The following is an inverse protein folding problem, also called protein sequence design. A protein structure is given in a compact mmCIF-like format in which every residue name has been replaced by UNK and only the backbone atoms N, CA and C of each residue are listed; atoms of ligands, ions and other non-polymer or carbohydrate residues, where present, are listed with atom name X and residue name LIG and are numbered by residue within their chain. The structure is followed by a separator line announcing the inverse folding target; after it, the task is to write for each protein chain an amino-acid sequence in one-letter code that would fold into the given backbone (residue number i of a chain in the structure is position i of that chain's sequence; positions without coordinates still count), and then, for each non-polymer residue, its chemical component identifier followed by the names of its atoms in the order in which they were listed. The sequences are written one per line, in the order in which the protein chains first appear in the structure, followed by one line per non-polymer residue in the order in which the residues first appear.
data_IF_935280460364
#
_entry.id   IF_935280460364
#
_cell.length_a   1.000
_cell.length_b   1.000
_cell.length_c   1.000
_cell.angle_alpha   90.00
_cell.angle_beta   90.00
_cell.angle_gamma   90.00
#
_symmetry.space_group_name_H-M   'P 1'
#
loop_
_entity.id
_entity.type
_entity.pdbx_description
1 polymer ?
#
# COMPACT_ATOMS: atom_id res chain seq x y z
N UNK A 1 -17.87 30.45 -6.81
CA UNK A 1 -18.86 29.64 -5.87
C UNK A 1 -19.13 28.07 -6.38
N UNK A 2 -19.18 27.19 -5.28
CA UNK A 2 -19.20 25.92 -5.18
C UNK A 2 -20.74 25.64 -5.03
N UNK A 3 -21.53 24.73 -5.30
CA UNK A 3 -22.52 24.18 -4.61
C UNK A 3 -22.25 22.81 -4.20
N UNK A 4 -22.35 22.22 -2.99
CA UNK A 4 -21.43 21.06 -2.41
C UNK A 4 -22.97 20.00 -1.70
N UNK A 5 -23.13 19.40 -2.36
CA UNK A 5 -24.39 18.27 -1.74
C UNK A 5 -23.77 17.07 -1.12
N UNK A 6 -24.25 17.25 0.22
CA UNK A 6 -24.12 16.11 1.32
C UNK A 6 -25.12 15.04 0.55
N UNK A 7 -24.59 13.82 0.08
CA UNK A 7 -25.71 12.42 -0.12
C UNK A 7 -25.01 11.41 0.56
N UNK A 8 -25.85 10.83 1.66
CA UNK A 8 -25.12 9.76 2.48
C UNK A 8 -24.94 8.62 1.10
N UNK A 9 -23.72 8.03 1.36
CA UNK A 9 -23.24 6.36 1.11
C UNK A 9 -23.90 5.71 0.59
N UNK A 10 -23.55 5.92 -0.96
CA UNK A 10 -23.54 4.74 -1.95
C UNK A 10 -22.53 4.36 -2.54
N UNK A 11 -21.22 5.20 -2.10
CA UNK A 11 -19.59 5.05 -3.02
C UNK A 11 -19.33 5.16 -1.90
N UNK A 12 -18.98 3.86 -1.03
CA UNK A 12 -17.48 3.49 -0.76
C UNK A 12 -16.30 3.63 -2.05
N UNK A 13 -16.29 4.31 -2.30
CA UNK A 13 -15.37 4.48 -3.80
C UNK A 13 -14.50 3.17 -4.53
N UNK A 14 -14.79 2.93 -5.99
CA UNK A 14 -14.48 1.78 -6.67
C UNK A 14 -12.95 1.85 -5.76
N UNK A 15 -11.82 3.36 -6.13
CA UNK A 15 -10.94 3.12 -5.60
C UNK A 15 -10.24 2.72 -3.99
N UNK A 16 -11.30 3.05 -3.06
CA UNK A 16 -11.47 2.58 -1.78
C UNK A 16 -11.71 0.63 -2.03
N UNK A 17 -12.70 0.18 -2.47
CA UNK A 17 -12.71 -0.89 -2.49
C UNK A 17 -11.70 -1.33 -3.45
N UNK A 18 -11.24 -1.49 -4.18
CA UNK A 18 -10.36 -2.06 -5.38
C UNK A 18 -8.51 -1.63 -4.44
N UNK A 19 -8.01 -1.05 -3.41
CA UNK A 19 -7.11 -1.07 -2.78
C UNK A 19 -7.85 -2.15 -1.60
N UNK A 20 -8.78 -2.25 -1.15
CA UNK A 20 -8.79 -2.92 0.18
C UNK A 20 -8.80 -4.22 -0.45
N UNK A 21 -9.31 -5.01 -1.99
CA UNK A 21 -9.03 -6.17 -2.45
C UNK A 21 -7.26 -6.68 -2.90
N UNK A 22 -6.75 -5.21 -3.33
CA UNK A 22 -5.49 -5.64 -3.62
C UNK A 22 -4.64 -5.85 -1.96
N UNK A 23 -4.86 -5.22 -1.14
CA UNK A 23 -4.01 -5.47 0.33
C UNK A 23 -5.04 -6.57 0.98
N UNK A 24 -5.72 -7.50 0.54
CA UNK A 24 -6.00 -8.75 0.42
C UNK A 24 -5.51 -9.74 -0.07
N UNK A 25 -5.87 -9.48 -1.35
CA UNK A 25 -4.78 -10.33 -2.36
C UNK A 25 -3.80 -10.61 -2.06
N UNK A 26 -2.62 -9.23 -1.52
CA UNK A 26 -1.55 -8.98 -1.13
C UNK A 26 -1.32 -10.17 -0.09
N UNK A 27 -2.03 -9.78 0.90
CA UNK A 27 -2.08 -10.32 2.03
C UNK A 27 -1.96 -11.96 2.19
N UNK A 28 -3.00 -12.45 1.38
CA UNK A 28 -3.35 -14.19 0.65
C UNK A 28 -1.88 -14.49 0.00
N UNK A 29 -1.27 -13.80 -0.87
CA UNK A 29 -0.72 -14.17 -1.66
C UNK A 29 0.68 -14.43 -1.17
N UNK A 30 1.00 -13.10 -0.05
CA UNK A 30 2.23 -13.42 0.77
C UNK A 30 2.40 -14.66 1.80
N UNK A 31 1.01 -14.72 2.72
CA UNK A 31 0.83 -16.05 3.00
C UNK A 31 1.26 -17.83 2.30
N UNK A 32 0.40 -17.37 1.28
CA UNK A 32 0.42 -18.77 0.09
C UNK A 32 2.16 -18.72 0.40
N UNK A 33 2.85 -17.40 -0.39
CA UNK A 33 4.27 -17.66 -0.55
C UNK A 33 5.17 -18.43 0.67
N UNK A 34 4.84 -17.45 1.81
CA UNK A 34 5.71 -17.87 2.95
C UNK A 34 5.40 -18.98 3.15
N UNK A 35 4.25 -20.03 3.66
CA UNK A 35 4.05 -21.29 3.47
C UNK A 35 4.27 -22.69 2.85
N UNK A 36 4.95 -21.79 1.36
CA UNK A 36 5.13 -23.12 -0.08
C UNK A 36 6.93 -23.12 0.54
N UNK A 37 7.83 -22.15 0.98
CA UNK A 37 8.79 -21.52 1.72
C UNK A 37 9.13 -22.85 2.74
N UNK A 38 8.12 -22.73 4.09
CA UNK A 38 8.39 -23.30 4.87
C UNK A 38 7.83 -25.01 4.80
N UNK A 39 6.94 -25.39 4.24
CA UNK A 39 6.27 -26.39 4.09
C UNK A 39 7.68 -27.68 3.85
N UNK A 40 8.53 -27.44 3.11
CA UNK A 40 9.91 -28.18 2.51
C UNK A 40 10.51 -28.56 4.00
N UNK A 41 10.73 -27.41 4.57
CA UNK A 41 11.64 -27.30 6.18
C UNK A 41 10.80 -28.14 6.98
N UNK A 42 9.48 -28.53 7.13
CA UNK A 42 8.76 -28.96 8.27
C UNK A 42 8.78 -30.26 7.76
N UNK A 43 8.66 -30.48 6.49
CA UNK A 43 8.55 -31.77 5.83
C UNK A 43 10.37 -32.55 6.29
N UNK A 44 10.91 -31.98 6.52
CA UNK A 44 12.40 -32.28 6.54
C UNK A 44 12.56 -32.55 7.92
N UNK A 45 11.88 -31.42 9.00
CA UNK A 45 12.15 -31.67 10.44
C UNK A 45 11.17 -33.01 10.81
N UNK A 46 9.58 -32.61 10.55
CA UNK A 46 9.09 -34.42 9.94
C UNK A 46 10.22 -35.64 10.03
N UNK A 47 11.20 -36.06 9.03
CA UNK A 47 11.96 -36.81 9.25
C UNK A 47 11.40 -36.99 7.60
N UNK A 48 10.62 -37.06 7.00
CA UNK A 48 10.51 -37.23 5.45
C UNK A 48 10.70 -37.18 4.43
N UNK A 49 12.05 -36.30 4.64
CA UNK A 49 12.67 -36.06 3.16
C UNK A 49 14.24 -35.68 4.14
N UNK A 50 15.25 -36.44 3.14
CA UNK A 50 16.53 -35.97 3.53
C UNK A 50 16.96 -34.73 2.95
N UNK A 51 17.18 -33.65 3.97
CA UNK A 51 17.30 -32.42 3.48
C UNK A 51 18.77 -32.06 3.45
N UNK A 52 19.04 -32.90 2.34
CA UNK A 52 20.47 -32.82 1.71
C UNK A 52 20.00 -31.77 0.38
N UNK A 53 20.62 -30.17 1.25
CA UNK A 53 20.73 -29.23 -0.33
C UNK A 53 22.33 -29.34 -1.03
N UNK A 54 21.72 -29.39 -2.22
CA UNK A 54 22.75 -29.38 -3.03
C UNK A 54 23.86 -28.96 -2.61
N UNK A 55 25.16 -28.98 -3.10
CA UNK A 55 26.52 -28.61 -2.35
C UNK A 55 26.20 -26.98 -3.35
N UNK A 56 26.47 -26.25 -2.50
CA UNK A 56 26.99 -24.22 -2.63
C UNK A 56 28.26 -24.76 -3.70
N UNK A 57 28.03 -23.98 -4.68
CA UNK A 57 28.86 -24.35 -5.51
C UNK A 57 30.28 -23.40 -4.80
N UNK A 58 31.54 -23.18 -5.12
CA UNK A 58 32.60 -22.67 -4.93
C UNK A 58 32.50 -21.38 -4.93
N UNK A 59 32.24 -20.36 -3.90
CA UNK A 59 32.26 -18.53 -4.20
C UNK A 59 33.68 -18.37 -4.89
N UNK A 60 32.97 -18.40 -6.35
CA UNK A 60 34.26 -17.65 -7.16
C UNK A 60 34.39 -16.09 -6.95
N UNK A 61 35.68 -15.79 -7.43
CA UNK A 61 36.23 -14.45 -7.24
C UNK A 61 35.04 -13.19 -7.66
N UNK A 62 34.21 -12.37 -6.65
CA UNK A 62 33.50 -11.58 -7.57
C UNK A 62 33.41 -10.83 -8.81
N UNK A 63 33.28 -11.53 -9.35
CA UNK A 63 33.42 -11.16 -11.18
C UNK A 63 32.33 -10.80 -12.19
N UNK A 64 30.85 -10.38 -11.34
CA UNK A 64 29.65 -10.50 -11.79
C UNK A 64 29.15 -9.74 -10.88
N UNK A 65 27.78 -8.85 -11.34
CA UNK A 65 26.35 -8.73 -10.59
C UNK A 65 25.70 -9.61 -10.17
N UNK A 66 25.63 -10.82 -10.51
CA UNK A 66 25.19 -12.49 -9.83
C UNK A 66 25.82 -12.65 -9.04
N UNK A 67 27.31 -12.57 -9.11
CA UNK A 67 28.03 -13.21 -7.75
C UNK A 67 27.91 -12.26 -6.65
N UNK A 68 27.77 -11.47 -6.73
CA UNK A 68 27.42 -10.42 -5.29
C UNK A 68 25.98 -10.06 -5.17
N UNK A 69 25.00 -10.46 -5.75
CA UNK A 69 23.53 -10.39 -5.34
C UNK A 69 23.47 -11.94 -4.54
N UNK A 70 24.64 -13.17 -5.13
CA UNK A 70 24.51 -14.32 -4.46
C UNK A 70 25.47 -14.11 -2.67
N UNK A 71 26.14 -13.26 -2.73
CA UNK A 71 26.05 -13.18 -1.33
C UNK A 71 25.53 -12.63 -0.62
N UNK A 72 24.71 -11.49 -0.83
CA UNK A 72 23.52 -11.05 -0.27
C UNK A 72 22.48 -11.78 -0.27
N UNK A 73 22.55 -13.18 -0.61
CA UNK A 73 21.03 -13.61 -0.60
C UNK A 73 20.80 -14.23 0.98
N UNK A 74 21.37 -14.48 1.64
CA UNK A 74 21.08 -14.47 2.59
C UNK A 74 20.68 -13.96 4.10
N UNK A 75 21.53 -12.37 3.88
CA UNK A 75 20.66 -11.35 4.24
C UNK A 75 19.32 -11.06 3.60
N UNK A 76 18.57 -10.87 2.24
CA UNK A 76 17.91 -10.71 1.41
C UNK A 76 16.51 -11.95 2.29
N UNK A 77 17.05 -13.36 2.49
CA UNK A 77 16.15 -14.01 3.18
C UNK A 77 15.48 -13.85 4.44
N UNK A 78 16.76 -13.07 5.72
CA UNK A 78 16.60 -12.44 6.88
C UNK A 78 15.12 -11.47 6.97
N UNK A 79 15.73 -10.26 5.81
CA UNK A 79 14.90 -9.31 5.53
C UNK A 79 13.26 -9.56 4.93
N UNK A 80 13.61 -10.52 4.55
CA UNK A 80 12.27 -10.84 3.75
C UNK A 80 11.60 -11.31 4.88
N UNK A 81 11.84 -11.97 5.88
CA UNK A 81 11.34 -13.40 6.70
C UNK A 81 10.70 -11.54 7.75
N UNK A 82 11.65 -11.20 8.08
CA UNK A 82 11.46 -9.39 8.78
C UNK A 82 10.19 -9.21 8.22
N UNK A 83 10.29 -8.44 7.01
CA UNK A 83 9.30 -7.45 6.58
C UNK A 83 8.14 -8.35 6.07
N UNK A 84 7.91 -9.57 5.79
CA UNK A 84 6.41 -10.60 5.95
C UNK A 84 6.09 -10.43 6.79
N UNK A 85 6.45 -10.89 8.33
CA UNK A 85 6.13 -10.48 10.02
C UNK A 85 5.15 -8.90 10.12
N UNK A 86 6.38 -8.06 9.73
CA UNK A 86 5.98 -6.56 9.87
C UNK A 86 4.41 -6.51 8.81
N UNK A 87 4.54 -7.00 7.54
CA UNK A 87 3.51 -6.55 6.97
C UNK A 87 2.27 -7.00 7.03
N UNK A 88 2.39 -8.39 7.45
CA UNK A 88 1.12 -9.15 8.33
C UNK A 88 0.65 -8.09 9.56
N UNK A 89 1.23 -7.82 10.35
CA UNK A 89 1.23 -6.74 11.05
C UNK A 89 0.45 -5.87 10.84
N UNK A 90 0.96 -4.88 10.19
CA UNK A 90 0.06 -3.98 9.20
C UNK A 90 -1.24 -4.36 8.37
N UNK A 91 -1.10 -5.11 7.50
CA UNK A 91 -2.32 -5.88 6.88
C UNK A 91 -3.30 -6.07 7.77
N UNK A 92 -3.35 -6.70 8.63
CA UNK A 92 -4.39 -7.20 10.21
C UNK A 92 -4.65 -5.66 10.72
N UNK A 93 -3.98 -4.72 11.08
CA UNK A 93 -4.14 -3.89 11.61
C UNK A 93 -4.96 -2.75 10.83
N UNK A 94 -4.51 -2.80 9.97
CA UNK A 94 -5.41 -1.96 8.85
C UNK A 94 -6.68 -2.60 7.99
N UNK A 95 -7.26 -3.73 8.74
CA UNK A 95 -8.48 -4.40 8.70
C UNK A 95 -9.47 -3.91 9.69
N UNK A 96 -8.60 -3.78 10.71
CA UNK A 96 -9.09 -3.58 11.94
C UNK A 96 -9.77 -1.89 12.15
N UNK A 97 -11.32 -2.04 12.08
CA UNK A 97 -11.65 -0.74 11.77
C UNK A 97 -11.68 -0.15 13.10
N UNK A 98 -11.45 -0.78 14.62
CA UNK A 98 -11.37 0.05 15.34
C UNK A 98 -10.37 1.07 15.42
N UNK A 99 -9.32 1.21 15.25
CA UNK A 99 -8.04 1.90 15.11
C UNK A 99 -8.58 3.21 14.79
N UNK A 100 -8.23 4.29 15.55
CA UNK A 100 -8.68 5.83 15.19
C UNK A 100 -7.86 6.35 14.24
N UNK A 101 -8.05 6.95 13.21
CA UNK A 101 -7.78 7.47 11.74
C UNK A 101 -6.01 7.87 11.80
N UNK A 102 -6.14 9.00 12.75
CA UNK A 102 -4.78 9.37 12.60
C UNK A 102 -3.48 7.95 13.23
N UNK A 103 -3.74 7.08 14.16
CA UNK A 103 -2.93 6.14 14.16
C UNK A 103 -3.10 4.84 13.01
N UNK A 104 -3.88 4.75 12.42
CA UNK A 104 -4.53 4.34 11.24
C UNK A 104 -3.11 4.89 10.63
N UNK A 105 -3.36 5.66 9.59
CA UNK A 105 -2.33 6.53 8.77
C UNK A 105 -0.79 6.42 8.86
N UNK A 106 -0.40 6.60 10.07
CA UNK A 106 1.03 6.51 10.65
C UNK A 106 1.00 5.07 10.68
N UNK A 107 0.53 4.11 10.77
CA UNK A 107 0.74 2.66 10.80
C UNK A 107 0.80 2.51 9.30
N UNK A 108 -0.29 2.87 8.24
CA UNK A 108 -0.72 2.39 7.10
C UNK A 108 0.94 2.89 6.33
N UNK A 109 1.19 4.01 6.64
CA UNK A 109 2.55 4.64 5.42
C UNK A 109 3.59 3.75 5.86
N UNK A 110 3.80 2.64 7.04
CA UNK A 110 4.94 1.86 6.66
C UNK A 110 5.00 0.90 5.90
N UNK A 111 4.16 1.07 5.28
CA UNK A 111 3.82 -0.32 4.63
C UNK A 111 4.68 -0.36 3.17
N UNK A 112 5.26 1.43 3.36
CA UNK A 112 6.27 2.05 2.01
C UNK A 112 7.61 1.50 2.40
N UNK A 113 8.23 1.58 3.12
CA UNK A 113 9.63 0.43 3.80
C UNK A 113 9.58 -0.48 3.63
N UNK A 114 8.29 -1.17 4.14
CA UNK A 114 8.32 -2.33 4.00
C UNK A 114 8.06 -3.01 2.59
N UNK A 115 7.44 -2.55 1.68
CA UNK A 115 7.21 -3.01 0.21
C UNK A 115 8.79 -2.91 -0.29
N UNK A 116 9.64 -1.28 0.11
CA UNK A 116 10.77 -0.70 -0.49
C UNK A 116 11.85 -2.38 -0.19
N UNK A 117 11.74 -2.35 0.86
CA UNK A 117 12.73 -4.20 1.77
C UNK A 117 11.87 -5.50 0.82
N UNK A 118 10.79 -5.73 0.90
CA UNK A 118 10.49 -6.53 -0.55
C UNK A 118 10.61 -6.47 -1.31
N UNK A 119 10.80 -5.37 -2.59
CA UNK A 119 11.11 -5.24 -3.32
C UNK A 119 12.55 -5.24 -3.89
N UNK A 120 13.59 -5.43 -2.63
CA UNK A 120 15.19 -5.70 -2.53
C UNK A 120 15.36 -7.39 -2.61
N UNK A 121 14.39 -7.89 -1.90
CA UNK A 121 14.25 -9.46 -1.59
C UNK A 121 14.30 -10.02 -2.41
N UNK A 122 13.03 -9.33 -3.47
CA UNK A 122 12.68 -9.69 -4.94
C UNK A 122 13.97 -9.86 -5.69
N UNK A 123 14.55 -8.90 -6.01
CA UNK A 123 15.57 -8.35 -6.68
C UNK A 123 17.03 -9.39 -6.50
N UNK A 124 17.63 -9.56 -5.10
CA UNK A 124 17.90 -10.95 -4.83
C UNK A 124 17.81 -12.08 -4.93
N UNK A 125 16.59 -12.35 -4.84
CA UNK A 125 16.57 -14.00 -4.74
C UNK A 125 15.76 -14.89 -5.54
N UNK A 126 15.24 -13.79 -7.06
CA UNK A 126 14.75 -13.90 -8.18
C UNK A 126 15.96 -14.35 -8.84
N UNK A 127 15.61 -16.17 -9.53
CA UNK A 127 16.39 -16.52 -10.21
C UNK A 127 17.11 -15.60 -11.32
N UNK A 128 18.31 -15.59 -11.72
CA UNK A 128 18.64 -14.83 -12.65
C UNK A 128 18.22 -14.94 -13.90
N UNK A 129 17.76 -16.15 -14.37
CA UNK A 129 17.55 -16.85 -15.62
C UNK A 129 16.01 -15.99 -15.77
N UNK A 130 15.51 -15.69 -14.83
CA UNK A 130 13.59 -14.99 -14.76
C UNK A 130 13.46 -13.20 -15.57
N UNK A 131 15.05 -12.73 -15.45
CA UNK A 131 14.59 -11.40 -16.16
C UNK A 131 15.05 -11.54 -17.23
N UNK A 132 15.28 -12.57 -18.50
CA UNK A 132 15.47 -12.35 -19.82
C UNK A 132 13.95 -13.43 -20.41
N UNK A 133 13.58 -13.67 -19.13
CA UNK A 133 12.24 -14.56 -19.65
C UNK A 133 11.32 -13.24 -19.06
N UNK A 134 9.84 -13.39 -19.73
CA UNK A 134 8.53 -12.66 -20.04
C UNK A 134 8.27 -12.96 -18.39
N UNK A 135 7.65 -13.21 -17.97
CA UNK A 135 7.94 -13.60 -16.05
C UNK A 135 8.53 -12.02 -15.52
N UNK A 136 9.86 -12.37 -15.56
CA UNK A 136 10.89 -11.59 -15.33
C UNK A 136 10.33 -9.79 -15.46
N UNK A 137 10.11 -9.95 -16.81
CA UNK A 137 9.57 -8.17 -17.30
C UNK A 137 8.00 -8.14 -16.32
N UNK A 138 7.33 -8.94 -16.30
CA UNK A 138 6.10 -8.37 -15.38
C UNK A 138 6.43 -8.57 -14.07
N UNK A 139 7.47 -9.14 -13.68
CA UNK A 139 8.08 -8.31 -12.26
C UNK A 139 8.42 -7.38 -12.53
N UNK A 140 9.45 -6.97 -13.02
CA UNK A 140 10.20 -5.31 -13.39
C UNK A 140 9.06 -3.98 -13.46
N UNK A 141 7.98 -5.07 -14.21
CA UNK A 141 6.86 -3.62 -14.57
C UNK A 141 6.23 -3.46 -13.03
N UNK A 142 5.79 -4.47 -12.72
CA UNK A 142 4.98 -4.72 -10.84
C UNK A 142 5.79 -3.98 -9.63
N UNK A 143 7.25 -4.20 -10.06
CA UNK A 143 8.29 -3.38 -8.77
C UNK A 143 8.27 -2.12 -9.06
N UNK A 144 8.48 -1.68 -10.83
CA UNK A 144 8.30 -0.28 -11.12
C UNK A 144 7.07 0.53 -10.11
N UNK A 145 6.22 -0.29 -10.73
CA UNK A 145 5.02 0.65 -10.87
C UNK A 145 4.70 1.05 -9.38
N UNK A 146 5.05 0.17 -8.11
CA UNK A 146 5.22 -0.04 -6.36
C UNK A 146 6.00 0.80 -6.21
N UNK A 147 7.45 0.83 -6.57
CA UNK A 147 8.10 1.68 -5.97
C UNK A 147 7.62 3.80 -6.91
N UNK A 148 7.18 3.26 -8.10
CA UNK A 148 6.59 4.89 -8.23
C UNK A 148 5.35 5.46 -7.28
N UNK A 149 4.18 3.99 -7.18
CA UNK A 149 3.83 4.85 -5.94
C UNK A 149 4.12 4.32 -4.82
N UNK A 150 4.91 4.41 -4.27
CA UNK A 150 5.44 4.52 -2.79
C UNK A 150 5.91 5.67 -2.62
N UNK A 151 6.98 6.31 -3.47
CA UNK A 151 7.51 7.65 -3.90
C UNK A 151 6.37 8.29 -3.79
N UNK A 152 5.56 8.15 -4.69
CA UNK A 152 4.23 9.25 -4.63
C UNK A 152 4.00 9.52 -3.23
N UNK A 153 3.43 7.95 -2.42
CA UNK A 153 2.70 8.33 -1.08
C UNK A 153 3.65 8.86 0.02
N UNK A 154 5.22 8.71 -0.64
CA UNK A 154 5.89 9.20 0.45
C UNK A 154 5.85 11.12 0.41
N UNK A 155 5.94 11.41 -0.46
CA UNK A 155 5.97 13.07 -1.03
C UNK A 155 4.74 13.63 -1.42
N UNK A 156 3.58 13.03 -1.64
CA UNK A 156 2.44 13.61 -2.07
C UNK A 156 1.75 14.03 -0.85
N UNK A 157 2.10 14.74 -0.31
CA UNK A 157 0.97 15.60 1.23
C UNK A 157 -0.46 15.84 0.46
N UNK A 158 -1.43 15.17 1.12
CA UNK A 158 -2.40 14.96 0.53
C UNK A 158 -2.94 16.58 0.81
N UNK A 159 -3.03 17.01 -0.61
CA UNK A 159 -3.85 18.62 -0.32
C UNK A 159 -2.55 19.54 0.75
N UNK A 160 -2.95 20.55 -0.12
CA UNK A 160 -2.42 22.15 0.84
C UNK A 160 -3.84 21.88 1.26
N UNK A 161 -4.15 21.95 2.52
CA UNK A 161 -5.35 21.94 3.46
C UNK A 161 -5.93 23.74 3.14
N UNK A 162 -6.97 24.24 2.36
CA UNK A 162 -7.13 25.30 2.42
C UNK A 162 -8.42 25.61 3.24
N UNK A 163 -8.20 26.76 3.80
CA UNK A 163 -9.43 27.35 5.00
C UNK A 163 -10.59 28.16 3.76
N UNK A 164 -11.91 27.10 3.98
CA UNK A 164 -12.69 27.79 3.11
C UNK A 164 -14.13 28.34 4.24
N UNK A 165 -14.60 29.33 3.74
CA UNK A 165 -15.95 29.87 4.86
C UNK A 165 -17.17 29.46 3.96
N UNK A 166 -18.59 28.93 5.00
CA UNK A 166 -19.54 28.38 4.67
C UNK A 166 -20.10 29.69 4.17
N UNK A 167 -21.07 30.02 3.43
CA UNK A 167 -21.36 31.38 2.59
C UNK A 167 -23.37 31.10 2.66
N UNK A 168 -23.46 29.28 2.61
CA UNK A 168 -24.91 29.02 2.87
C UNK A 168 -24.77 27.70 3.35
N UNK A 169 -26.22 27.21 3.43
CA UNK A 169 -26.61 26.28 4.24
C UNK A 169 -27.97 25.94 3.58
N UNK A 170 -28.01 25.13 2.95
CA UNK A 170 -29.74 24.91 2.53
C UNK A 170 -29.93 23.15 2.59
N UNK A 171 -31.07 23.26 3.38
CA UNK A 171 -31.67 21.81 3.72
C UNK A 171 -33.10 21.52 2.59
N UNK A 172 -33.20 20.62 1.72
CA UNK A 172 -34.02 19.71 1.19
C UNK A 172 -34.48 18.84 1.31
N UNK A 173 -34.92 18.20 2.24
CA UNK A 173 -35.52 17.27 2.72
C UNK A 173 -34.17 16.32 3.38
N UNK A 174 -34.01 15.49 3.16
CA UNK A 174 -32.61 14.47 3.56
C UNK A 174 -31.27 15.23 2.94
N UNK A 175 -31.54 15.90 1.79
CA UNK A 175 -30.01 16.45 1.04
C UNK A 175 -29.58 17.79 2.08
N UNK A 176 -28.30 18.09 2.28
CA UNK A 176 -27.66 18.90 2.84
C UNK A 176 -27.18 19.61 1.95
N UNK A 177 -26.92 20.70 1.22
CA UNK A 177 -26.34 21.47 0.07
C UNK A 177 -25.56 22.92 1.17
N UNK A 178 -24.48 22.54 0.92
CA UNK A 178 -23.23 23.68 1.69
C UNK A 178 -22.51 24.45 0.47
N UNK A 179 -22.90 25.66 0.53
CA UNK A 179 -22.39 27.08 -0.31
C UNK A 179 -21.04 27.25 0.48
N UNK A 180 -19.47 27.12 -0.76
CA UNK A 180 -18.53 26.85 -0.04
C UNK A 180 -18.00 28.58 -0.71
N UNK A 181 -17.25 29.19 -0.15
CA UNK A 181 -16.58 30.47 -0.74
C UNK A 181 -14.67 30.28 -0.27
N UNK A 182 -14.30 29.66 -1.40
CA UNK A 182 -12.96 29.02 -0.94
C UNK A 182 -12.07 30.28 -2.42
N UNK A 183 -11.53 31.09 -1.40
CA UNK A 183 -10.95 32.14 -2.46
C UNK A 183 -10.03 31.62 -3.43
N UNK A 184 -8.83 30.94 -2.65
CA UNK A 184 -8.43 30.50 -3.72
C UNK A 184 -8.30 29.07 -4.31
N UNK A 185 -9.58 28.68 -4.45
CA UNK A 185 -9.98 27.66 -4.96
C UNK A 185 -10.28 27.63 -6.66
N UNK A 186 -8.96 26.60 -7.50
CA UNK A 186 -9.30 27.05 -8.98
C UNK A 186 -10.47 26.25 -9.73
N UNK A 187 -11.59 26.04 -9.18
CA UNK A 187 -12.29 25.17 -9.74
C UNK A 187 -12.22 23.57 -9.35
N UNK A 188 -13.08 23.26 -9.96
CA UNK A 188 -13.08 21.47 -9.80
C UNK A 188 -13.68 20.96 -11.35
N UNK A 189 -13.36 19.47 -11.40
CA UNK A 189 -13.81 18.86 -12.76
C UNK A 189 -15.06 17.54 -12.11
N UNK A 190 -16.51 17.43 -13.17
CA UNK A 190 -17.18 16.70 -12.36
C UNK A 190 -16.60 15.69 -12.02
N UNK A 191 -17.47 14.99 -10.61
CA UNK A 191 -16.75 13.65 -10.22
C UNK A 191 -15.87 14.09 -9.42
N UNK A 192 -14.93 15.20 -8.90
CA UNK A 192 -14.54 15.40 -7.91
C UNK A 192 -14.55 15.16 -6.64
N UNK A 193 -14.38 14.92 -5.45
CA UNK A 193 -14.58 14.85 -4.12
C UNK A 193 -13.65 15.99 -3.16
N UNK A 194 -14.70 16.58 -2.00
CA UNK A 194 -14.13 17.68 -1.62
C UNK A 194 -13.89 16.65 0.03
N UNK A 195 -12.94 17.09 0.94
CA UNK A 195 -12.88 16.48 1.99
C UNK A 195 -12.67 17.76 3.35
N UNK A 196 -14.06 17.62 4.12
CA UNK A 196 -14.22 18.72 4.73
C UNK A 196 -13.71 18.26 5.99
N UNK A 197 -12.94 19.60 7.27
CA UNK A 197 -13.05 19.20 8.85
C UNK A 197 -13.26 20.32 8.72
N UNK A 198 -14.20 20.13 10.86
CA UNK A 198 -14.41 21.56 10.70
C UNK A 198 -13.40 21.82 12.75
N UNK A 199 -12.73 23.04 11.86
CA UNK A 199 -11.63 23.16 13.03
C UNK A 199 -11.94 23.39 14.60
N UNK A 200 -12.67 23.72 14.86
CA UNK A 200 -13.14 23.16 15.76
C UNK A 200 -13.80 22.00 16.96
N UNK A 201 -13.46 21.01 16.26
CA UNK A 201 -14.16 19.68 16.24
C UNK A 201 -12.86 18.89 16.56
N UNK A 202 -12.65 18.29 17.65
CA UNK A 202 -11.14 16.99 18.46
C UNK A 202 -12.15 16.34 18.67
N UNK A 203 -12.25 14.67 18.19
CA UNK A 203 -11.34 14.82 16.81
C UNK A 203 -11.56 15.40 15.69
N UNK A 204 -10.88 15.51 14.41
CA UNK A 204 -11.52 15.99 13.08
C UNK A 204 -12.01 14.96 12.37
N UNK A 205 -13.65 14.97 12.31
CA UNK A 205 -14.20 14.28 11.06
C UNK A 205 -14.16 14.94 10.17
N UNK A 206 -13.88 14.12 8.96
CA UNK A 206 -13.87 14.53 7.84
C UNK A 206 -14.92 13.74 6.90
N UNK A 207 -15.47 14.50 6.21
CA UNK A 207 -16.69 14.55 5.42
C UNK A 207 -16.12 14.20 4.05
N UNK A 208 -16.09 13.47 3.30
CA UNK A 208 -16.62 13.27 1.83
C UNK A 208 -17.73 13.92 1.36
N UNK A 209 -17.72 15.20 0.46
CA UNK A 209 -19.02 16.14 -0.32
C UNK A 209 -18.07 15.96 -1.24
N UNK A 210 -19.83 15.42 -2.31
CA UNK A 210 -20.10 15.64 -3.41
C UNK A 210 -19.87 16.88 -4.22
N UNK A 211 -19.03 17.44 -5.05
CA UNK A 211 -19.12 18.77 -5.60
C UNK A 211 -20.41 18.70 -6.46
N UNK A 212 -21.11 19.58 -6.87
CA UNK A 212 -22.39 19.53 -7.78
C UNK A 212 -21.82 20.72 -8.81
N UNK A 213 -21.84 20.43 -9.91
CA UNK A 213 -21.21 21.45 -11.17
C UNK A 213 -22.34 22.75 -11.10
#
# INVERSE_FOLDING_TARGET
MGIVNLQDTFARGLMYRLHKWFGIIALSGSILHWTTKQFPKWLVKLGLFDGKKPPRPPMQEILTLKDWLATQRHFAEEVGEIAFYVAIVLLVAALIKRIPYRWFAKLHILVVPVYLALVWHTIVLVNFSYWSQPLGWLIIAALLAGIACSLIALFKRIGKPQNATVSALNQNGKLLSLTLNAPKWQGHRAGQFLFITHTRRKPPLYHRLRLAA
#
